data_IF_198898784848
#
_entry.id   IF_198898784848
#
_cell.length_a   1.000
_cell.length_b   1.000
_cell.length_c   1.000
_cell.angle_alpha   90.00
_cell.angle_beta   90.00
_cell.angle_gamma   90.00
#
_symmetry.space_group_name_H-M   'P 1'
#
loop_
_entity.id
_entity.type
_entity.pdbx_description
1 polymer ?
#
# COMPACT_ATOMS: atom_id res chain seq x y z
N UNK A 1 26.73 41.04 -37.43
CA UNK A 1 26.63 40.63 -35.86
C UNK A 1 25.60 40.26 -35.29
N UNK A 2 24.95 39.21 -34.97
CA UNK A 2 23.53 38.48 -34.23
C UNK A 2 24.21 38.50 -32.94
N UNK A 3 23.40 39.51 -32.49
CA UNK A 3 22.92 39.37 -30.82
C UNK A 3 22.05 37.83 -30.67
N UNK A 4 22.60 36.69 -29.99
CA UNK A 4 21.93 35.82 -29.12
C UNK A 4 21.11 36.31 -28.30
N UNK A 5 19.87 35.94 -28.37
CA UNK A 5 18.66 35.84 -27.30
C UNK A 5 18.95 35.05 -25.60
N UNK A 6 19.43 36.01 -24.92
CA UNK A 6 19.73 35.78 -23.38
C UNK A 6 18.56 35.05 -23.01
N UNK A 7 18.76 33.50 -22.42
CA UNK A 7 17.43 32.59 -22.11
C UNK A 7 17.34 33.10 -20.82
N UNK A 8 16.79 34.15 -20.07
CA UNK A 8 16.48 34.43 -18.58
C UNK A 8 15.67 33.06 -17.88
N UNK A 9 16.91 32.91 -16.98
CA UNK A 9 16.28 31.41 -16.24
C UNK A 9 15.26 32.39 -15.10
N UNK A 10 13.99 31.74 -15.28
CA UNK A 10 12.96 31.64 -14.20
C UNK A 10 13.72 31.27 -13.00
N UNK A 11 14.16 31.82 -12.21
CA UNK A 11 13.87 31.47 -10.59
C UNK A 11 12.86 31.17 -9.82
N UNK A 12 12.25 29.79 -10.28
CA UNK A 12 10.90 29.84 -9.67
C UNK A 12 11.08 29.65 -7.90
N UNK A 13 10.41 30.54 -7.14
CA UNK A 13 10.59 30.28 -5.82
C UNK A 13 9.92 29.06 -5.08
N UNK A 14 10.92 28.79 -3.83
CA UNK A 14 10.70 27.67 -2.76
C UNK A 14 9.09 27.98 -2.45
N UNK A 15 8.10 28.98 -2.63
CA UNK A 15 7.26 28.94 -2.05
C UNK A 15 6.24 28.45 -3.20
N UNK A 16 6.80 29.07 -4.65
CA UNK A 16 5.94 28.98 -5.62
C UNK A 16 5.60 27.22 -5.92
N UNK A 17 6.65 26.11 -5.61
CA UNK A 17 6.40 24.74 -4.90
C UNK A 17 5.56 24.52 -4.40
N UNK A 18 5.85 25.06 -3.23
CA UNK A 18 4.71 24.56 -1.91
C UNK A 18 3.48 24.77 -2.32
N UNK A 19 3.31 25.81 -3.25
CA UNK A 19 1.50 26.16 -3.01
C UNK A 19 1.50 24.75 -4.58
N UNK A 20 1.87 24.48 -5.12
CA UNK A 20 1.63 23.28 -6.00
C UNK A 20 1.86 22.11 -5.57
N UNK A 21 1.66 21.95 -4.36
CA UNK A 21 2.01 20.10 -3.62
C UNK A 21 0.63 19.88 -3.75
N UNK A 22 0.52 18.60 -4.05
CA UNK A 22 -0.95 17.92 -4.16
C UNK A 22 -1.63 17.46 -2.64
N UNK A 23 -2.40 17.75 -2.55
CA UNK A 23 -3.07 17.20 -1.10
C UNK A 23 -4.59 16.59 -1.44
N UNK A 24 -4.76 15.16 -0.98
CA UNK A 24 -5.99 14.81 -1.07
C UNK A 24 -6.09 13.98 0.31
N UNK A 25 -7.58 14.22 1.15
CA UNK A 25 -8.14 13.31 1.98
C UNK A 25 -9.30 12.57 1.52
N UNK A 26 -9.43 11.29 1.99
CA UNK A 26 -10.54 10.37 2.02
C UNK A 26 -10.88 10.35 3.28
N UNK A 27 -12.41 10.39 3.70
CA UNK A 27 -13.17 9.85 4.89
C UNK A 27 -14.41 8.87 4.49
N UNK A 28 -14.62 8.11 5.00
CA UNK A 28 -15.62 7.22 4.85
C UNK A 28 -16.12 6.13 5.64
N UNK A 29 -17.44 5.76 5.47
CA UNK A 29 -17.83 4.80 6.72
C UNK A 29 -18.29 3.82 5.66
N UNK A 30 -18.42 2.53 6.35
CA UNK A 30 -19.47 1.67 5.70
C UNK A 30 -20.04 0.34 7.16
N UNK A 31 -21.23 0.31 6.64
CA UNK A 31 -22.11 -0.41 8.33
C UNK A 31 -22.49 -1.72 6.78
N UNK A 32 -23.64 -2.83 7.87
CA UNK A 32 -24.31 -3.71 7.72
C UNK A 32 -25.67 -3.17 7.48
N UNK A 33 -26.32 -3.16 6.46
CA UNK A 33 -27.80 -3.21 6.55
C UNK A 33 -28.77 -4.40 5.20
N UNK A 34 -29.45 -4.75 6.29
CA UNK A 34 -29.74 -5.72 5.59
C UNK A 34 -29.39 -6.82 5.35
N UNK A 35 -28.14 -7.52 5.57
CA UNK A 35 -27.22 -8.23 5.61
C UNK A 35 -26.55 -8.22 4.28
N UNK A 36 -26.28 -6.61 3.75
CA UNK A 36 -25.45 -6.03 2.99
C UNK A 36 -24.13 -4.88 3.45
N UNK A 37 -23.20 -4.85 2.86
CA UNK A 37 -22.55 -3.71 3.64
C UNK A 37 -22.91 -2.27 2.60
N UNK A 38 -23.08 -1.36 3.09
CA UNK A 38 -23.40 0.00 2.48
C UNK A 38 -22.79 1.18 2.69
N UNK A 39 -22.12 1.73 2.07
CA UNK A 39 -21.36 2.80 2.18
C UNK A 39 -22.14 3.88 3.01
N UNK A 40 -21.55 4.28 4.42
CA UNK A 40 -22.21 5.48 4.86
C UNK A 40 -21.91 7.11 4.41
N UNK A 41 -21.17 7.99 5.28
CA UNK A 41 -20.92 8.88 5.10
C UNK A 41 -19.38 8.92 3.96
N UNK A 42 -19.66 9.93 3.41
CA UNK A 42 -18.12 10.24 2.89
C UNK A 42 -17.93 11.67 2.85
N UNK A 43 -16.80 11.84 2.26
CA UNK A 43 -15.77 13.11 2.32
C UNK A 43 -14.49 13.08 1.62
N UNK A 44 -14.59 13.83 0.26
CA UNK A 44 -13.64 13.73 -0.43
C UNK A 44 -12.52 15.27 -0.41
N UNK A 45 -12.02 15.61 -0.67
CA UNK A 45 -10.99 16.51 -0.75
C UNK A 45 -9.62 16.34 -1.25
N UNK A 46 -9.36 17.53 -2.30
CA UNK A 46 -8.15 18.16 -2.87
C UNK A 46 -8.01 16.31 -3.95
N UNK A 47 -6.88 15.81 -4.57
CA UNK A 47 -6.44 14.79 -5.34
C UNK A 47 -7.07 13.37 -5.48
N UNK A 48 -7.44 13.30 -4.09
CA UNK A 48 -7.83 12.04 -3.58
C UNK A 48 -9.37 11.62 -3.59
N UNK A 49 -9.24 10.52 -4.22
CA UNK A 49 -11.38 10.26 -4.67
C UNK A 49 -11.42 9.03 -4.34
N UNK A 50 -12.44 8.48 -4.07
CA UNK A 50 -13.10 6.68 -4.24
C UNK A 50 -13.88 6.42 -4.88
N UNK A 51 -13.96 5.39 -5.54
CA UNK A 51 -15.46 5.00 -6.53
C UNK A 51 -15.97 3.64 -5.47
N UNK A 52 -16.73 3.18 -5.70
CA UNK A 52 -17.12 2.20 -5.23
C UNK A 52 -17.93 1.64 -6.58
N UNK A 53 -17.27 0.36 -7.17
CA UNK A 53 -17.67 -0.57 -8.56
C UNK A 53 -19.26 -1.10 -7.69
N UNK A 54 -19.53 -1.84 -8.51
CA UNK A 54 -20.87 -2.27 -8.50
C UNK A 54 -21.12 -3.76 -7.63
N UNK A 55 -21.66 -4.11 -6.21
CA UNK A 55 -21.44 -4.79 -5.26
C UNK A 55 -21.40 -6.12 -5.95
N UNK A 56 -20.06 -6.95 -5.35
CA UNK A 56 -20.53 -8.34 -5.87
C UNK A 56 -20.74 -9.28 -4.25
N UNK A 57 -21.89 -9.31 -4.12
CA UNK A 57 -22.38 -10.48 -2.79
C UNK A 57 -22.59 -9.28 -1.71
N UNK A 58 -22.63 -9.60 -0.21
CA UNK A 58 -22.80 -9.14 0.70
C UNK A 58 -21.81 -8.01 1.00
N UNK A 59 -20.45 -7.93 0.28
CA UNK A 59 -19.39 -7.05 0.73
C UNK A 59 -19.86 -6.04 0.01
N UNK A 60 -18.58 -4.84 0.19
CA UNK A 60 -18.60 -3.65 -0.84
C UNK A 60 -17.05 -3.73 -0.90
N UNK A 61 -16.78 -3.20 -1.95
CA UNK A 61 -15.29 -2.99 -2.91
C UNK A 61 -15.18 -1.14 -2.51
N UNK A 62 -14.22 -0.42 -2.60
CA UNK A 62 -14.12 0.88 -2.41
C UNK A 62 -12.79 1.17 -3.22
N UNK A 63 -12.63 1.89 -4.39
CA UNK A 63 -11.21 1.79 -5.40
C UNK A 63 -10.91 2.94 -4.72
N UNK A 64 -9.43 3.62 -4.35
CA UNK A 64 -9.04 4.75 -4.55
C UNK A 64 -8.32 5.19 -5.93
N UNK A 65 -8.57 6.74 -6.17
CA UNK A 65 -7.98 7.12 -7.50
C UNK A 65 -7.28 8.35 -6.85
N UNK A 66 -5.75 8.36 -7.29
CA UNK A 66 -5.17 9.34 -7.12
C UNK A 66 -5.14 10.05 -8.47
N UNK A 67 -5.81 11.27 -8.43
CA UNK A 67 -6.36 12.38 -10.04
C UNK A 67 -4.72 13.28 -9.88
N UNK A 68 -4.01 13.30 -9.01
CA UNK A 68 -2.61 14.04 -9.69
C UNK A 68 -1.59 13.31 -10.62
N UNK A 69 -2.19 11.84 -10.69
CA UNK A 69 -0.87 11.11 -11.42
C UNK A 69 -0.09 10.70 -11.20
N UNK A 70 0.24 10.90 -9.58
CA UNK A 70 1.32 10.04 -8.41
C UNK A 70 1.31 10.75 -7.67
N UNK A 71 2.84 10.83 -7.13
CA UNK A 71 3.25 11.19 -5.49
C UNK A 71 4.63 12.28 -5.84
N UNK A 72 4.47 13.37 -5.63
CA UNK A 72 5.50 14.24 -5.59
C UNK A 72 6.35 14.46 -4.50
N UNK A 73 7.51 14.93 -4.36
CA UNK A 73 8.02 15.50 -2.65
C UNK A 73 6.87 16.31 -2.70
N UNK A 74 6.60 16.60 -0.91
CA UNK A 74 6.28 17.42 -0.29
C UNK A 74 4.44 16.80 -0.17
N UNK A 75 4.38 16.40 -1.30
CA UNK A 75 2.71 16.02 -1.45
C UNK A 75 1.93 15.40 -0.23
N UNK A 76 1.10 15.23 0.00
CA UNK A 76 0.18 14.67 1.47
C UNK A 76 -1.02 14.30 1.33
N UNK A 77 -1.57 12.53 1.27
CA UNK A 77 -2.34 11.83 1.11
C UNK A 77 -2.56 11.41 2.52
N UNK A 78 -4.07 11.84 2.74
CA UNK A 78 -5.27 10.79 4.12
C UNK A 78 -5.99 10.49 3.78
N UNK A 79 -6.39 9.03 4.31
CA UNK A 79 -7.11 7.99 4.30
C UNK A 79 -8.01 7.53 5.61
N UNK A 80 -9.18 7.86 5.78
CA UNK A 80 -9.49 7.41 6.88
C UNK A 80 -10.49 6.34 6.52
N UNK A 81 -10.49 5.65 7.28
CA UNK A 81 -11.82 4.32 6.89
C UNK A 81 -12.30 4.01 8.31
N UNK A 82 -14.01 3.75 8.14
CA UNK A 82 -14.19 3.09 9.62
C UNK A 82 -15.61 1.82 9.10
N UNK A 83 -15.14 0.33 9.42
CA UNK A 83 -15.66 -0.52 8.63
C UNK A 83 -16.78 -0.83 10.00
N UNK A 84 -18.06 -0.56 9.83
CA UNK A 84 -18.90 -0.86 11.17
C UNK A 84 -18.99 -2.45 11.40
N UNK A 85 -19.81 -2.87 12.35
CA UNK A 85 -20.27 -4.42 13.01
C UNK A 85 -20.71 -4.80 11.74
N UNK A 86 -19.93 -6.35 11.84
CA UNK A 86 -20.27 -7.01 10.66
C UNK A 86 -20.23 -6.69 9.33
N UNK A 87 -20.08 -5.69 8.65
CA UNK A 87 -19.61 -4.86 7.64
C UNK A 87 -18.37 -5.82 6.86
N UNK A 88 -18.09 -5.59 5.74
CA UNK A 88 -17.10 -6.12 5.02
C UNK A 88 -17.00 -5.29 3.44
N UNK A 89 -15.66 -4.70 3.75
CA UNK A 89 -14.65 -4.06 3.13
C UNK A 89 -14.08 -4.39 2.65
N UNK A 90 -13.62 -4.48 0.77
CA UNK A 90 -12.27 -4.58 0.20
C UNK A 90 -11.95 -3.40 -0.30
N UNK A 91 -10.44 -2.45 0.01
CA UNK A 91 -10.22 -1.53 -0.33
C UNK A 91 -8.87 -1.96 -1.39
N UNK A 92 -9.07 -1.22 -2.79
CA UNK A 92 -7.88 -1.29 -3.63
C UNK A 92 -7.70 0.14 -4.24
N UNK A 93 -6.43 0.20 -5.02
CA UNK A 93 -6.45 1.28 -5.27
C UNK A 93 -6.76 1.03 -7.17
N UNK A 94 -7.04 2.08 -8.09
CA UNK A 94 -7.29 2.04 -9.74
C UNK A 94 -5.98 2.05 -10.08
N UNK A 95 -4.78 2.04 -10.02
CA UNK A 95 -3.09 1.56 -10.01
C UNK A 95 -2.38 1.97 -9.77
N UNK A 96 -0.91 1.35 -9.72
CA UNK A 96 0.28 1.42 -9.25
C UNK A 96 0.10 3.28 -8.56
N UNK A 97 0.73 3.24 -7.45
CA UNK A 97 1.19 4.49 -6.92
C UNK A 97 2.42 4.88 -7.62
N UNK A 98 2.80 5.89 -8.38
CA UNK A 98 4.14 6.07 -8.63
C UNK A 98 4.89 7.43 -7.95
N UNK A 99 5.77 7.29 -7.19
CA UNK A 99 6.12 7.99 -6.33
C UNK A 99 7.27 8.42 -7.14
N UNK A 100 7.46 10.14 -7.51
CA UNK A 100 8.46 10.72 -8.45
C UNK A 100 9.42 11.07 -7.87
N UNK A 101 10.62 11.70 -8.53
CA UNK A 101 11.51 12.04 -7.65
C UNK A 101 11.52 13.68 -7.27
N UNK A 102 11.96 13.41 -5.71
CA UNK A 102 12.08 14.44 -5.07
C UNK A 102 13.00 15.22 -4.80
N UNK A 103 12.98 16.50 -4.59
CA UNK A 103 14.47 17.20 -4.49
C UNK A 103 14.86 17.51 -3.08
N UNK A 104 14.08 17.53 -2.40
CA UNK A 104 14.38 17.62 -0.60
C UNK A 104 12.69 17.32 0.28
N UNK A 105 11.57 17.85 -0.23
CA UNK A 105 10.77 17.40 0.38
C UNK A 105 10.22 15.67 0.40
N UNK A 106 9.84 15.17 1.49
CA UNK A 106 9.19 14.22 1.91
C UNK A 106 7.69 13.85 1.67
N UNK A 107 7.06 13.13 0.43
CA UNK A 107 5.99 13.11 0.42
C UNK A 107 5.22 12.29 1.75
N UNK A 108 4.14 12.56 1.92
CA UNK A 108 3.54 12.04 3.41
C UNK A 108 2.29 11.12 2.95
N UNK A 109 2.02 9.63 3.29
CA UNK A 109 0.90 9.20 2.81
C UNK A 109 0.27 8.51 4.22
N UNK A 110 -1.03 8.98 5.06
CA UNK A 110 -1.52 8.54 6.45
C UNK A 110 -2.49 7.79 6.09
N UNK A 111 -2.59 6.75 6.51
CA UNK A 111 -4.02 5.18 6.24
C UNK A 111 -4.19 4.97 7.69
N UNK A 112 -5.18 5.51 7.97
CA UNK A 112 -5.75 5.03 9.70
C UNK A 112 -7.28 4.23 9.04
N UNK A 113 -7.03 2.79 9.34
CA UNK A 113 -8.17 1.86 9.65
C UNK A 113 -9.00 1.11 10.76
N UNK A 114 -10.14 1.53 10.43
CA UNK A 114 -10.99 0.56 11.68
C UNK A 114 -11.81 -0.12 11.74
N UNK A 115 -11.70 -1.42 11.90
CA UNK A 115 -12.63 -2.52 11.98
C UNK A 115 -13.44 -2.74 13.22
N UNK A 116 -14.86 -2.60 13.41
CA UNK A 116 -15.41 -2.79 14.85
C UNK A 116 -15.71 -4.57 14.67
N UNK A 117 -16.69 -4.86 15.87
CA UNK A 117 -16.65 -6.43 16.09
C UNK A 117 -17.46 -7.23 14.72
N UNK A 118 -16.70 -8.24 14.56
CA UNK A 118 -17.16 -9.39 13.40
C UNK A 118 -16.79 -8.66 11.87
N UNK A 119 -16.15 -7.30 12.13
CA UNK A 119 -15.96 -6.44 10.61
C UNK A 119 -15.17 -7.12 10.27
N UNK A 120 -15.15 -7.48 8.67
CA UNK A 120 -13.97 -7.49 7.90
C UNK A 120 -13.29 -6.78 6.63
N UNK A 121 -12.09 -6.57 7.29
CA UNK A 121 -11.09 -5.44 6.25
C UNK A 121 -9.94 -6.14 5.43
N UNK A 122 -10.39 -5.84 4.11
CA UNK A 122 -8.81 -6.30 2.98
C UNK A 122 -8.75 -4.75 2.49
N UNK A 123 -7.13 -4.67 2.49
CA UNK A 123 -6.40 -3.58 2.23
C UNK A 123 -5.87 -4.23 0.97
N UNK A 124 -5.59 -4.32 -0.03
CA UNK A 124 -5.46 -4.97 -1.57
C UNK A 124 -5.04 -3.97 -3.14
N UNK A 125 -4.41 -2.72 -2.69
CA UNK A 125 -3.52 -1.94 -3.06
C UNK A 125 -3.19 -2.56 -4.37
N UNK A 126 -2.95 -1.61 -5.47
CA UNK A 126 -1.83 -1.71 -6.56
C UNK A 126 -0.70 -1.87 -5.74
N UNK A 127 0.33 -1.93 -6.92
CA UNK A 127 2.01 -1.52 -6.41
C UNK A 127 2.29 -0.14 -6.05
N UNK A 128 3.32 0.41 -5.40
CA UNK A 128 4.06 1.56 -4.89
C UNK A 128 5.04 1.43 -5.55
N UNK A 129 5.14 2.26 -6.28
CA UNK A 129 6.78 2.10 -7.53
C UNK A 129 8.01 3.85 -7.37
N UNK A 130 8.59 3.31 -6.56
CA UNK A 130 9.58 4.12 -5.61
C UNK A 130 10.53 4.68 -7.09
N UNK A 131 9.98 6.08 -7.85
CA UNK A 131 11.56 6.31 -8.75
C UNK A 131 12.78 6.37 -7.72
N UNK A 132 14.10 6.65 -8.79
CA UNK A 132 15.25 6.75 -8.34
C UNK A 132 15.07 8.58 -7.44
N UNK A 133 15.81 8.76 -6.39
CA UNK A 133 15.38 9.65 -5.71
C UNK A 133 13.94 10.28 -5.04
N UNK A 134 12.99 9.40 -5.04
CA UNK A 134 11.68 8.96 -4.53
C UNK A 134 11.96 9.34 -2.83
N UNK A 135 11.31 10.08 -2.37
CA UNK A 135 11.00 10.53 -0.78
C UNK A 135 10.21 10.24 -0.48
N UNK A 136 9.43 9.07 0.52
CA UNK A 136 8.20 8.86 0.76
C UNK A 136 8.17 8.52 2.35
N UNK A 137 7.14 8.89 3.00
CA UNK A 137 6.51 8.34 4.28
C UNK A 137 5.48 8.03 4.47
N UNK A 138 5.58 7.16 5.03
CA UNK A 138 3.76 6.03 4.79
C UNK A 138 3.64 5.33 6.28
N UNK A 139 2.30 5.60 7.21
CA UNK A 139 1.94 5.51 8.07
C UNK A 139 0.74 4.57 8.00
N UNK A 140 0.71 3.00 8.61
CA UNK A 140 -0.82 2.57 8.73
C UNK A 140 -0.86 2.56 10.26
N UNK A 141 -2.16 3.19 10.52
CA UNK A 141 -2.74 3.06 12.12
C UNK A 141 -3.86 2.06 11.94
N UNK A 142 -3.84 1.01 12.29
CA UNK A 142 -5.37 0.26 12.27
C UNK A 142 -5.42 -0.59 13.67
N UNK A 143 -6.92 -0.34 13.91
CA UNK A 143 -7.76 -0.34 15.54
C UNK A 143 -8.22 -1.47 14.84
N UNK A 144 -8.10 -2.57 14.79
CA UNK A 144 -9.31 -3.54 15.09
C UNK A 144 -9.63 -4.12 16.57
N UNK A 145 -11.45 -4.30 16.89
CA UNK A 145 -12.12 -4.88 17.51
C UNK A 145 -12.02 -6.24 17.70
N UNK A 146 -12.50 -6.66 18.78
CA UNK A 146 -12.35 -8.45 19.27
C UNK A 146 -13.52 -9.13 18.23
N UNK A 147 -12.95 -10.01 17.34
CA UNK A 147 -13.37 -10.85 16.33
C UNK A 147 -13.56 -9.81 14.88
N UNK A 148 -13.20 -8.71 15.08
CA UNK A 148 -12.61 -7.89 13.33
C UNK A 148 -11.36 -8.90 12.83
N UNK A 149 -11.59 -8.77 11.62
CA UNK A 149 -10.40 -9.74 10.42
C UNK A 149 -9.86 -7.99 9.82
N UNK A 150 -8.48 -8.89 9.24
CA UNK A 150 -7.89 -7.86 8.75
C UNK A 150 -7.12 -8.97 7.43
N UNK A 151 -7.03 -8.42 6.27
CA UNK A 151 -6.16 -8.92 5.14
C UNK A 151 -5.57 -7.71 4.59
N UNK A 152 -4.07 -7.31 5.15
CA UNK A 152 -3.44 -6.55 4.54
C UNK A 152 -1.98 -6.63 3.88
N UNK A 153 -1.91 -6.10 2.45
CA UNK A 153 -1.09 -6.05 1.47
C UNK A 153 -0.18 -5.46 1.15
N UNK A 154 0.79 -5.43 0.80
CA UNK A 154 1.40 -4.57 0.02
C UNK A 154 2.54 -4.98 -0.90
N UNK A 155 2.66 -4.60 -2.06
CA UNK A 155 3.60 -4.23 -3.14
C UNK A 155 4.75 -3.12 -3.15
N UNK A 156 6.14 -3.05 -2.96
CA UNK A 156 7.14 -1.76 -3.17
C UNK A 156 7.98 -2.02 -4.48
N UNK A 157 8.03 -1.53 -5.62
CA UNK A 157 9.00 -1.68 -6.32
C UNK A 157 10.00 -0.34 -6.55
N UNK A 158 10.97 -0.91 -5.97
CA UNK A 158 12.13 0.09 -6.59
C UNK A 158 12.73 0.29 -7.43
N UNK A 159 11.67 1.72 -8.33
CA UNK A 159 12.62 1.40 -9.57
C UNK A 159 11.54 1.34 -10.42
N UNK A 160 11.90 1.65 -11.84
CA UNK A 160 11.02 1.54 -12.72
C UNK A 160 11.94 0.76 -14.37
N UNK A 161 11.42 -0.84 -13.71
CA UNK A 161 11.95 -2.03 -14.41
C UNK A 161 12.34 -1.82 -16.07
N UNK A 162 10.87 -1.50 -16.47
CA UNK A 162 10.65 -1.50 -17.91
C UNK A 162 10.84 0.06 -18.75
N UNK A 163 11.75 1.31 -17.75
CA UNK A 163 12.61 1.91 -18.14
C UNK A 163 14.10 2.14 -17.97
N UNK A 164 14.41 0.57 -17.40
CA UNK A 164 16.07 0.65 -16.93
C UNK A 164 16.23 1.13 -15.95
N UNK A 165 15.47 1.81 -14.97
CA UNK A 165 15.42 2.65 -13.79
C UNK A 165 15.83 1.62 -12.57
N UNK A 166 16.51 1.79 -11.35
CA UNK A 166 16.47 1.53 -9.96
C UNK A 166 16.62 2.31 -9.23
N UNK A 167 15.98 2.30 -8.14
CA UNK A 167 16.48 3.17 -7.08
C UNK A 167 17.00 3.14 -6.45
N UNK A 168 18.36 3.87 -6.86
CA UNK A 168 19.54 3.99 -5.99
C UNK A 168 19.78 4.41 -5.05
N UNK A 169 18.89 6.19 -4.89
CA UNK A 169 19.54 6.93 -3.74
C UNK A 169 17.69 7.17 -3.52
N UNK A 170 17.55 7.75 -1.71
CA UNK A 170 16.50 7.84 -1.95
C UNK A 170 15.71 8.12 -0.49
N UNK A 171 14.50 8.14 0.09
CA UNK A 171 14.36 7.69 1.33
C UNK A 171 12.57 6.94 1.37
N UNK A 172 12.78 5.78 1.74
CA UNK A 172 11.09 4.90 2.05
C UNK A 172 11.29 4.65 3.25
N UNK A 173 10.11 5.00 3.81
CA UNK A 173 9.73 4.65 5.60
C UNK A 173 8.54 4.43 5.49
N UNK A 174 8.19 3.37 5.48
CA UNK A 174 6.52 2.73 6.30
C UNK A 174 6.51 2.29 7.93
N UNK A 175 5.55 2.80 7.96
CA UNK A 175 5.41 2.78 9.70
C UNK A 175 4.09 1.87 9.62
N UNK A 176 4.08 0.67 10.10
CA UNK A 176 2.64 -0.50 10.05
C UNK A 176 2.47 -0.21 11.96
N UNK A 177 1.15 -0.04 12.32
CA UNK A 177 0.70 -0.16 13.98
C UNK A 177 -0.50 -0.74 13.84
N UNK A 178 -0.98 -2.00 14.14
CA UNK A 178 -2.00 -2.61 14.47
C UNK A 178 -2.17 -2.59 16.10
N UNK A 179 -3.57 -2.65 16.33
CA UNK A 179 -3.94 -2.63 17.33
C UNK A 179 -5.43 -3.36 17.60
N UNK A 180 -5.65 -4.24 18.54
CA UNK A 180 -6.73 -5.03 18.77
C UNK A 180 -7.26 -4.77 19.94
N UNK A 181 -8.50 -4.61 20.33
CA UNK A 181 -8.99 -4.24 21.47
C UNK A 181 -8.10 -2.99 22.29
N UNK A 182 -8.27 -2.25 21.56
CA UNK A 182 -6.81 -0.36 22.11
C UNK A 182 -5.37 -1.05 22.21
N UNK A 183 -5.03 -2.83 22.26
CA UNK A 183 -3.89 -3.04 22.46
C UNK A 183 -2.70 -3.09 21.78
N UNK A 184 -1.76 -2.79 21.33
CA UNK A 184 -0.61 -2.60 20.01
C UNK A 184 -0.11 -4.25 20.18
N UNK A 185 -0.98 -5.10 19.19
CA UNK A 185 -0.31 -6.34 18.96
C UNK A 185 0.59 -6.65 17.75
N UNK A 186 0.71 -5.28 16.59
CA UNK A 186 1.80 -5.89 15.60
C UNK A 186 2.45 -3.95 15.42
N UNK A 187 3.92 -3.98 15.26
CA UNK A 187 4.55 -2.90 15.27
C UNK A 187 5.95 -3.10 13.90
N UNK A 188 5.96 -2.53 13.18
CA UNK A 188 7.08 -2.64 11.89
C UNK A 188 7.37 -1.16 11.59
N UNK A 189 8.63 -1.44 10.81
CA UNK A 189 9.03 -0.09 10.52
C UNK A 189 9.80 -0.25 9.99
N UNK A 190 9.56 -0.25 8.35
CA UNK A 190 10.48 -0.56 7.11
C UNK A 190 11.52 0.89 7.17
N UNK A 191 12.94 0.81 6.99
CA UNK A 191 13.30 2.28 6.58
C UNK A 191 14.43 1.82 5.94
N UNK A 192 14.51 2.84 4.48
CA UNK A 192 15.30 2.41 3.70
C UNK A 192 15.81 4.29 3.05
N UNK A 193 17.06 4.73 3.18
CA UNK A 193 17.46 5.79 3.43
C UNK A 193 18.70 6.10 2.74
N UNK A 194 19.10 7.18 2.09
CA UNK A 194 20.64 7.40 1.57
C UNK A 194 20.54 6.19 0.19
N UNK A 195 22.18 5.40 0.21
CA UNK A 195 22.03 4.34 -0.88
C UNK A 195 21.35 3.27 -0.41
N UNK A 196 20.12 3.75 -1.20
CA UNK A 196 18.66 2.34 -1.13
C UNK A 196 19.85 1.60 -2.49
N UNK A 197 19.53 1.49 -3.00
CA UNK A 197 20.66 0.24 -4.17
C UNK A 197 21.63 -0.28 -3.61
N UNK A 198 22.26 0.06 -2.37
CA UNK A 198 23.75 -0.75 -1.67
C UNK A 198 22.91 -1.25 -0.82
N UNK A 199 22.10 -0.77 0.26
CA UNK A 199 21.18 -1.54 1.23
C UNK A 199 19.89 -2.52 0.46
N UNK A 200 19.55 -2.50 -0.74
CA UNK A 200 18.78 -3.54 -1.22
C UNK A 200 19.82 -4.83 -1.87
N UNK A 201 21.25 -3.92 -1.62
CA UNK A 201 21.99 -5.42 -2.51
C UNK A 201 22.60 -6.28 -1.68
N UNK A 202 22.23 -6.00 -0.13
CA UNK A 202 22.88 -6.78 1.08
C UNK A 202 21.94 -7.82 1.09
N UNK A 203 22.70 -8.95 1.25
CA UNK A 203 21.75 -10.45 1.39
C UNK A 203 21.35 -10.08 2.50
N UNK A 204 21.21 -9.67 3.93
CA UNK A 204 20.23 -9.84 4.55
C UNK A 204 19.15 -8.98 4.60
N UNK A 205 19.06 -8.36 3.52
CA UNK A 205 18.07 -6.91 2.91
C UNK A 205 17.05 -7.59 1.86
N UNK A 206 17.29 -7.75 0.83
CA UNK A 206 16.89 -7.85 -0.38
C UNK A 206 17.62 -8.90 -1.55
N UNK A 207 18.78 -8.73 -1.58
CA UNK A 207 20.07 -9.79 -2.59
C UNK A 207 19.79 -9.17 -3.37
N UNK A 208 19.40 -7.57 -3.57
CA UNK A 208 19.65 -7.04 -4.96
C UNK A 208 18.00 -7.22 -5.34
N UNK A 209 17.28 -7.87 -4.66
CA UNK A 209 15.51 -7.62 -5.35
C UNK A 209 15.44 -6.26 -5.66
N UNK A 210 14.44 -6.05 -6.29
CA UNK A 210 13.84 -4.89 -6.52
C UNK A 210 12.54 -4.55 -6.50
N UNK A 211 12.03 -5.67 -5.72
CA UNK A 211 10.74 -5.69 -5.22
C UNK A 211 10.03 -6.48 -3.92
N UNK A 212 9.58 -5.93 -2.74
CA UNK A 212 9.04 -6.15 -1.99
C UNK A 212 8.07 -6.62 -1.30
N UNK A 213 7.33 -7.46 -0.79
CA UNK A 213 6.06 -7.85 -0.30
C UNK A 213 5.76 -8.23 1.35
N UNK A 214 4.35 -7.64 1.09
CA UNK A 214 4.26 -7.77 2.82
C UNK A 214 2.80 -7.63 2.49
N UNK A 215 2.17 -9.44 3.37
CA UNK A 215 0.83 -9.85 3.87
C UNK A 215 0.60 -10.08 4.80
N UNK A 216 -0.17 -9.38 5.85
CA UNK A 216 -0.46 -9.30 7.30
C UNK A 216 -1.84 -9.98 6.93
N UNK A 217 -2.25 -10.95 7.96
CA UNK A 217 -3.80 -11.72 8.49
C UNK A 217 -4.07 -11.53 9.58
N UNK A 218 -4.96 -11.03 10.22
CA UNK A 218 -5.60 -11.01 11.55
C UNK A 218 -7.47 -11.91 11.09
N UNK A 219 -7.67 -12.56 12.27
CA UNK A 219 -6.64 -13.49 12.82
C UNK A 219 -5.87 -14.73 12.25
N UNK A 220 -4.62 -15.33 12.07
CA UNK A 220 -3.71 -15.93 11.87
C UNK A 220 -3.20 -16.36 12.60
N UNK A 221 -3.08 -17.95 11.95
CA UNK A 221 -1.88 -19.07 12.94
C UNK A 221 -1.54 -20.14 11.81
N UNK A 222 -0.27 -20.90 12.68
CA UNK A 222 0.06 -21.93 12.34
C UNK A 222 -0.57 -22.95 10.70
N UNK A 223 -1.78 -23.08 11.09
CA UNK A 223 -2.73 -23.67 10.24
C UNK A 223 -2.87 -22.97 9.11
N UNK A 224 -3.34 -21.51 8.83
CA UNK A 224 -3.08 -20.78 7.78
C UNK A 224 -2.04 -20.74 7.16
N UNK A 225 -0.62 -21.03 7.98
CA UNK A 225 0.64 -20.38 7.47
C UNK A 225 0.91 -21.90 6.41
N UNK A 226 0.59 -23.07 7.19
CA UNK A 226 0.72 -24.59 6.45
C UNK A 226 0.30 -24.57 5.02
N UNK A 227 -1.05 -24.32 5.13
CA UNK A 227 -1.89 -23.87 3.87
C UNK A 227 -1.12 -22.60 2.82
N UNK A 228 -1.02 -21.76 3.54
CA UNK A 228 -0.28 -20.63 2.61
C UNK A 228 1.20 -21.16 1.79
N UNK A 229 1.68 -22.59 2.84
CA UNK A 229 2.64 -22.91 2.26
C UNK A 229 2.58 -24.03 0.88
N UNK A 230 1.50 -24.62 0.78
CA UNK A 230 0.68 -25.00 -0.34
C UNK A 230 0.68 -24.50 -1.26
N UNK A 231 1.23 -23.35 -1.44
CA UNK A 231 1.38 -22.18 -3.27
C UNK A 231 1.96 -23.16 -3.75
N UNK A 232 1.79 -22.89 -5.24
CA UNK A 232 2.34 -23.79 -6.30
C UNK A 232 3.51 -23.46 -6.38
N UNK A 233 4.52 -24.71 -6.81
CA UNK A 233 5.98 -24.46 -6.34
C UNK A 233 6.77 -23.83 -7.60
N UNK A 234 6.06 -23.43 -8.06
CA UNK A 234 6.34 -22.28 -9.18
C UNK A 234 6.27 -21.00 -8.60
N UNK A 235 6.87 -20.93 -7.35
CA UNK A 235 7.17 -19.44 -6.83
C UNK A 235 8.48 -19.22 -7.08
N UNK A 236 8.78 -17.92 -7.69
CA UNK A 236 10.07 -17.33 -8.39
C UNK A 236 10.70 -16.13 -7.22
N UNK A 237 10.23 -15.88 -6.14
CA UNK A 237 10.44 -14.92 -4.99
C UNK A 237 11.03 -15.70 -3.72
N UNK A 238 11.99 -15.75 -3.29
CA UNK A 238 11.99 -15.90 -1.66
C UNK A 238 10.70 -15.13 -0.39
N UNK A 239 10.11 -16.31 -0.90
CA UNK A 239 9.09 -15.97 0.59
C UNK A 239 9.32 -16.66 2.18
N UNK A 240 9.29 -15.69 2.53
CA UNK A 240 9.21 -16.17 4.31
C UNK A 240 7.56 -15.87 4.91
N UNK A 241 7.25 -17.12 5.36
CA UNK A 241 5.93 -17.41 5.82
C UNK A 241 6.11 -17.72 7.96
N UNK A 242 5.34 -16.82 8.88
CA UNK A 242 5.49 -17.21 10.18
C UNK A 242 4.25 -17.01 10.32
N UNK A 243 3.75 -16.97 12.09
CA UNK A 243 2.69 -16.92 12.67
C UNK A 243 2.94 -16.75 14.09
N UNK A 244 2.59 -15.60 14.85
CA UNK A 244 2.56 -15.55 16.05
C UNK A 244 1.17 -14.10 16.60
N UNK A 245 1.01 -14.17 17.80
CA UNK A 245 0.08 -13.50 18.39
C UNK A 245 -1.56 -13.36 18.01
N UNK A 246 -1.65 -14.20 17.41
CA UNK A 246 -3.03 -14.25 16.20
C UNK A 246 -3.21 -13.56 15.20
N UNK A 247 -1.66 -13.76 14.43
CA UNK A 247 -1.49 -13.18 12.75
C UNK A 247 -0.72 -14.03 12.56
N UNK A 248 -0.96 -14.01 11.11
CA UNK A 248 -0.19 -14.81 10.38
C UNK A 248 0.52 -13.34 8.79
N UNK A 249 1.78 -13.54 8.85
CA UNK A 249 2.24 -12.80 8.09
C UNK A 249 3.06 -13.46 6.79
N UNK A 250 3.45 -13.28 5.65
CA UNK A 250 4.02 -13.53 4.44
C UNK A 250 4.86 -12.45 3.91
N UNK A 251 6.41 -12.38 3.72
CA UNK A 251 6.77 -11.39 3.04
C UNK A 251 8.07 -12.06 1.58
N UNK A 252 7.91 -11.14 0.74
CA UNK A 252 8.23 -11.36 -0.43
C UNK A 252 9.03 -10.90 -0.62
N UNK A 253 10.45 -11.30 -1.63
CA UNK A 253 11.52 -10.29 -2.02
C UNK A 253 11.75 -10.99 -3.44
N UNK A 254 11.75 -10.19 -4.87
CA UNK A 254 12.31 -11.07 -5.85
C UNK A 254 13.01 -9.63 -7.12
N UNK A 255 13.42 -10.01 -8.05
CA UNK A 255 14.04 -8.55 -8.82
C UNK A 255 13.05 -8.59 -9.53
N UNK A 256 12.09 -9.32 -10.30
CA UNK A 256 10.59 -8.99 -10.79
C UNK A 256 9.28 -8.89 -9.71
N UNK A 257 8.89 -7.35 -10.21
CA UNK A 257 7.68 -7.20 -9.29
C UNK A 257 6.09 -7.91 -10.01
N UNK A 258 5.91 -8.21 -11.13
CA UNK A 258 4.85 -9.33 -12.01
C UNK A 258 5.53 -10.36 -11.31
N UNK A 259 6.31 -11.03 -11.19
CA UNK A 259 6.90 -12.39 -10.27
C UNK A 259 6.19 -12.48 -9.07
N UNK A 260 6.87 -11.21 -8.54
CA UNK A 260 6.29 -11.19 -7.19
C UNK A 260 4.72 -11.39 -6.75
N UNK A 261 3.97 -10.48 -7.70
CA UNK A 261 2.57 -10.17 -8.01
C UNK A 261 1.77 -11.48 -8.00
N UNK A 262 2.36 -12.32 -8.84
CA UNK A 262 2.02 -13.40 -9.47
C UNK A 262 2.32 -14.91 -7.72
N UNK A 263 3.25 -14.74 -7.56
CA UNK A 263 3.36 -15.31 -5.98
C UNK A 263 2.37 -15.17 -5.09
N UNK A 264 2.50 -13.47 -4.81
CA UNK A 264 1.34 -13.12 -3.81
C UNK A 264 -0.18 -13.28 -3.99
N UNK A 265 -0.33 -13.80 -5.20
CA UNK A 265 -1.49 -14.09 -5.78
C UNK A 265 -2.28 -15.55 -5.43
N UNK A 266 -0.57 -16.43 -5.46
CA UNK A 266 -1.02 -17.78 -5.43
C UNK A 266 -1.60 -17.90 -3.99
N UNK A 267 -0.06 -17.29 -3.15
CA UNK A 267 -0.13 -17.19 -1.24
C UNK A 267 -1.77 -16.92 -0.90
N UNK A 268 -1.73 -15.63 -1.46
CA UNK A 268 -3.69 -15.22 -1.25
C UNK A 268 -4.76 -16.36 -1.55
N UNK A 269 -4.59 -16.64 -2.82
CA UNK A 269 -5.86 -17.82 -2.67
C UNK A 269 -5.87 -19.28 -1.58
N UNK A 270 -4.15 -19.24 -1.26
CA UNK A 270 -4.89 -19.94 0.12
C UNK A 270 -4.66 -19.67 1.10
N UNK A 271 -4.98 -18.40 1.23
CA UNK A 271 -4.97 -17.44 2.48
C UNK A 271 -6.77 -17.46 3.17
N UNK A 272 -6.97 -17.12 1.57
CA UNK A 272 -8.58 -16.44 1.57
C UNK A 272 -9.55 -17.46 0.60
N UNK A 273 -10.72 -17.47 0.82
CA UNK A 273 -11.87 -17.91 -0.51
C UNK A 273 -12.21 -16.86 -0.62
N UNK A 274 -12.09 -15.72 0.11
CA UNK A 274 -12.97 -14.58 -0.67
C UNK A 274 -11.93 -13.97 -2.56
N UNK A 275 -12.94 -13.44 -3.06
CA UNK A 275 -12.52 -13.20 -4.59
C UNK A 275 -11.38 -11.87 -4.21
N UNK A 276 -10.39 -11.90 -5.35
CA UNK A 276 -9.59 -10.90 -5.18
C UNK A 276 -10.12 -10.05 -6.06
N UNK A 277 -9.82 -8.42 -5.84
CA UNK A 277 -10.05 -7.32 -6.59
C UNK A 277 -10.24 -7.85 -8.12
N UNK A 278 -11.14 -7.00 -9.17
CA UNK A 278 -10.45 -7.58 -10.33
C UNK A 278 -8.74 -7.16 -11.28
N UNK A 279 -9.03 -6.11 -10.44
CA UNK A 279 -7.44 -5.23 -10.79
C UNK A 279 -6.39 -6.01 -10.47
N UNK A 280 -6.73 -7.18 -9.39
CA UNK A 280 -5.70 -7.88 -8.99
C UNK A 280 -5.02 -8.99 -10.53
N UNK A 281 -6.66 -9.60 -11.07
CA UNK A 281 -6.31 -10.26 -11.95
C UNK A 281 -5.78 -10.21 -13.18
N UNK A 282 -5.18 -9.16 -13.68
CA UNK A 282 -4.86 -8.95 -14.84
C UNK A 282 -3.50 -7.85 -14.64
#
# INVERSE_FOLDING_TARGET
>A
MGREPQIRSISVSSATFAANRARGAVCFDVRRVDGVTRRGSLHESGSLRVRFPSPEGEGLSAMFVNTAGGIAGGDRFDIDVTVAEGAKLTLTTAAAEKVYRAQDETSEFNIALTAAVGAHLAWLPQETILFDRARMSRRFDIDLADGASLLLCEIVVFGRAAMGETMRHGSFVDRWRVRRGGRLVFAETVRLDGDVGEKLARAVIAKGGTAIGTLLIVPGDETLVARMREAPASIDCEIGLSAWNGFAMARFCAQDAARLRADMQAVLARATSAPLPRLWLH
#
